data_IF_708539761624
#
_entry.id   IF_708539761624
#
_cell.length_a   1.000
_cell.length_b   1.000
_cell.length_c   1.000
_cell.angle_alpha   90.00
_cell.angle_beta   90.00
_cell.angle_gamma   90.00
#
_symmetry.space_group_name_H-M   'P 1'
#
loop_
_entity.id
_entity.type
_entity.pdbx_description
1 polymer ?
#
# COMPACT_ATOMS: atom_id res chain seq x y z
N UNK A 1 10.92 -11.15 -16.04
CA UNK A 1 11.47 -10.02 -16.57
C UNK A 1 12.32 -9.13 -15.79
N UNK A 2 13.56 -8.77 -15.80
CA UNK A 2 14.57 -7.61 -14.79
C UNK A 2 13.47 -6.86 -14.62
N UNK A 3 13.30 -6.56 -13.40
CA UNK A 3 13.17 -5.06 -13.11
C UNK A 3 14.22 -4.03 -13.71
N UNK A 4 13.95 -2.89 -13.71
CA UNK A 4 14.82 -1.97 -14.73
C UNK A 4 16.09 -1.89 -13.75
N UNK A 5 16.14 -1.95 -12.22
CA UNK A 5 17.13 -1.97 -11.29
C UNK A 5 17.45 -3.20 -10.52
N UNK A 6 18.02 -4.54 -11.10
CA UNK A 6 19.26 -5.24 -10.13
C UNK A 6 18.47 -5.87 -9.28
N UNK A 7 16.93 -5.43 -8.80
CA UNK A 7 16.81 -6.77 -7.64
C UNK A 7 15.38 -8.05 -8.15
N UNK A 8 15.93 -8.77 -8.19
CA UNK A 8 15.10 -10.11 -9.07
C UNK A 8 13.74 -10.23 -8.08
N UNK A 9 12.99 -10.11 -9.13
CA UNK A 9 11.67 -10.81 -8.38
C UNK A 9 11.35 -12.24 -8.69
N UNK A 10 10.97 -12.92 -7.16
CA UNK A 10 11.10 -14.40 -7.18
C UNK A 10 9.88 -14.56 -8.03
N UNK A 11 10.07 -16.19 -8.18
CA UNK A 11 9.35 -17.03 -8.96
C UNK A 11 7.58 -16.76 -8.80
N UNK A 12 7.53 -16.41 -7.40
CA UNK A 12 5.95 -16.18 -6.95
C UNK A 12 5.79 -14.98 -6.90
N UNK A 13 6.38 -13.62 -7.07
CA UNK A 13 6.29 -12.02 -7.30
C UNK A 13 5.75 -12.23 -8.53
N UNK A 14 6.39 -13.17 -9.33
CA UNK A 14 6.53 -13.13 -11.34
C UNK A 14 4.98 -13.31 -11.42
N UNK A 15 4.65 -14.69 -10.90
CA UNK A 15 3.21 -15.38 -11.11
C UNK A 15 2.20 -14.79 -10.62
N UNK A 16 2.22 -13.83 -9.40
CA UNK A 16 1.66 -12.76 -8.85
C UNK A 16 1.24 -11.73 -9.58
N UNK A 17 2.11 -10.95 -10.42
CA UNK A 17 2.23 -9.44 -11.26
C UNK A 17 1.34 -10.33 -12.82
N UNK A 18 1.89 -11.46 -13.23
CA UNK A 18 1.39 -12.05 -14.41
C UNK A 18 -0.65 -12.37 -14.22
N UNK A 19 -1.03 -12.52 -12.78
CA UNK A 19 -2.66 -13.06 -12.41
C UNK A 19 -3.49 -11.54 -12.16
N UNK A 20 -2.71 -10.90 -12.30
CA UNK A 20 -2.71 -9.41 -11.92
C UNK A 20 -3.53 -8.69 -13.34
N UNK A 21 -2.04 -8.52 -14.25
CA UNK A 21 -1.82 -8.16 -15.79
C UNK A 21 -3.53 -9.08 -16.63
N UNK A 22 -3.51 -10.52 -16.28
CA UNK A 22 -4.68 -11.23 -16.79
C UNK A 22 -5.77 -10.94 -16.37
N UNK A 23 -5.70 -10.27 -14.66
CA UNK A 23 -7.29 -9.84 -14.45
C UNK A 23 -7.57 -8.54 -14.85
N UNK A 24 -6.39 -7.45 -15.01
CA UNK A 24 -6.84 -6.19 -15.93
C UNK A 24 -7.28 -6.27 -16.96
N UNK A 25 -6.77 -7.20 -17.95
CA UNK A 25 -7.06 -7.30 -19.50
C UNK A 25 -8.54 -7.81 -19.63
N UNK A 26 -9.33 -9.15 -18.52
CA UNK A 26 -10.22 -9.22 -18.22
C UNK A 26 -11.30 -8.04 -17.92
N UNK A 27 -11.08 -6.99 -17.01
CA UNK A 27 -11.55 -5.87 -16.31
C UNK A 27 -12.01 -5.11 -17.15
N UNK A 28 -10.56 -5.17 -18.28
CA UNK A 28 -11.07 -3.77 -19.49
C UNK A 28 -12.28 -4.94 -21.04
N UNK A 29 -12.08 -6.06 -20.62
CA UNK A 29 -13.44 -6.77 -21.69
C UNK A 29 -14.33 -6.73 -21.06
N UNK A 30 -14.72 -6.95 -19.89
CA UNK A 30 -15.83 -6.70 -18.72
C UNK A 30 -16.30 -5.55 -19.17
N UNK A 31 -15.66 -4.34 -18.97
CA UNK A 31 -16.02 -2.75 -18.76
C UNK A 31 -16.89 -2.53 -20.19
N UNK A 32 -15.74 -2.84 -21.44
CA UNK A 32 -16.18 -2.44 -22.67
C UNK A 32 -17.29 -3.62 -23.39
N UNK A 33 -17.47 -4.98 -22.37
CA UNK A 33 -18.58 -5.54 -23.31
C UNK A 33 -20.11 -4.62 -22.59
N UNK A 34 -20.12 -4.97 -21.42
CA UNK A 34 -21.11 -4.57 -20.18
C UNK A 34 -21.27 -2.75 -20.47
N UNK A 35 -20.55 -1.80 -21.47
CA UNK A 35 -20.87 -0.37 -21.68
C UNK A 35 -20.42 0.39 -20.37
N UNK A 36 -19.76 -0.12 -19.65
CA UNK A 36 -19.74 0.54 -18.28
C UNK A 36 -17.96 1.20 -18.61
N UNK A 37 -18.47 2.74 -18.88
CA UNK A 37 -17.66 3.90 -19.12
C UNK A 37 -16.40 4.30 -17.36
N UNK A 38 -15.70 3.89 -17.11
CA UNK A 38 -14.51 3.92 -16.42
C UNK A 38 -13.90 5.49 -16.71
N UNK A 39 -14.23 6.51 -16.15
CA UNK A 39 -13.55 7.51 -16.30
C UNK A 39 -12.57 7.42 -15.67
N UNK A 40 -10.98 7.22 -16.19
CA UNK A 40 -10.58 7.56 -15.54
C UNK A 40 -9.53 8.66 -15.73
N UNK A 41 -9.58 9.74 -14.80
CA UNK A 41 -9.11 11.35 -14.54
C UNK A 41 -8.54 11.28 -13.45
N UNK A 42 -7.47 11.49 -13.76
CA UNK A 42 -6.20 11.89 -12.65
C UNK A 42 -4.98 12.64 -13.64
N UNK A 43 -4.43 14.08 -12.60
CA UNK A 43 -3.46 14.80 -13.45
C UNK A 43 -2.14 13.57 -13.51
N UNK A 44 -1.20 13.54 -14.26
CA UNK A 44 -0.27 13.45 -14.54
C UNK A 44 0.67 13.91 -14.11
N UNK A 45 1.88 13.89 -13.33
CA UNK A 45 2.88 14.69 -13.18
C UNK A 45 4.41 14.04 -13.69
N UNK A 46 5.61 14.68 -13.70
CA UNK A 46 7.00 14.15 -14.15
C UNK A 46 8.16 13.97 -13.15
N UNK A 47 9.03 13.66 -13.11
CA UNK A 47 10.08 13.19 -12.18
C UNK A 47 10.34 15.20 -11.86
N UNK A 48 10.48 15.72 -13.06
CA UNK A 48 10.50 17.53 -12.68
C UNK A 48 9.41 18.02 -11.48
N UNK A 49 8.61 17.57 -10.92
CA UNK A 49 7.54 17.98 -10.42
C UNK A 49 7.95 17.89 -8.97
N UNK A 50 7.62 18.88 -7.78
CA UNK A 50 8.21 18.34 -6.64
C UNK A 50 6.97 17.39 -6.20
N UNK A 51 7.66 16.25 -5.26
CA UNK A 51 6.86 15.12 -4.86
C UNK A 51 6.43 15.93 -4.24
N UNK A 52 6.63 16.96 -2.40
CA UNK A 52 5.80 17.42 -1.58
C UNK A 52 4.74 18.65 -2.25
N UNK A 53 4.96 19.03 -3.02
CA UNK A 53 3.62 20.19 -3.95
C UNK A 53 2.79 19.35 -4.58
N UNK A 54 3.21 17.71 -5.29
CA UNK A 54 2.11 16.90 -5.57
C UNK A 54 1.34 16.32 -4.97
N UNK A 55 2.40 15.87 -3.66
CA UNK A 55 1.59 15.43 -2.37
C UNK A 55 0.58 16.03 -1.91
N UNK A 56 0.53 17.60 -1.88
CA UNK A 56 -0.58 18.95 -1.05
C UNK A 56 -1.96 18.48 -1.94
N UNK A 57 -1.16 18.60 -3.19
CA UNK A 57 -2.60 18.67 -4.34
C UNK A 57 -3.39 16.75 -4.46
N UNK A 58 -2.59 16.01 -4.03
CA UNK A 58 -3.27 14.84 -4.27
C UNK A 58 -4.01 14.56 -2.83
N UNK A 59 -3.63 15.07 -1.86
CA UNK A 59 -4.49 14.69 -0.09
C UNK A 59 -5.88 15.45 -0.86
N UNK A 60 -5.89 16.36 -1.45
CA UNK A 60 -7.80 17.10 -1.81
C UNK A 60 -8.27 15.90 -2.30
N UNK A 61 -7.80 14.90 -3.37
CA UNK A 61 -8.51 13.86 -3.90
C UNK A 61 -9.00 12.84 -3.72
N UNK A 62 -7.49 12.21 -2.85
CA UNK A 62 -7.06 10.69 -2.40
C UNK A 62 -6.92 10.94 -0.74
N UNK A 63 -6.99 12.07 0.13
CA UNK A 63 -6.66 11.55 1.14
C UNK A 63 -7.66 11.53 1.80
N UNK A 64 -8.12 10.31 3.04
CA UNK A 64 -9.79 10.67 3.45
C UNK A 64 -9.98 10.97 4.81
N UNK A 65 -9.29 12.03 5.21
CA UNK A 65 -9.27 13.35 6.33
C UNK A 65 -9.28 12.15 7.30
N UNK A 66 -9.61 12.90 8.73
CA UNK A 66 -9.56 11.90 10.08
C UNK A 66 -10.08 10.47 9.83
N UNK A 67 -9.68 9.61 10.40
CA UNK A 67 -10.16 8.36 10.72
C UNK A 67 -9.65 7.75 12.26
N UNK A 68 -10.19 7.18 12.74
CA UNK A 68 -10.37 6.34 13.90
C UNK A 68 -9.23 5.63 14.44
N UNK A 69 -9.33 4.58 13.12
CA UNK A 69 -8.20 3.51 12.87
C UNK A 69 -7.78 3.36 11.37
N UNK A 70 -6.10 2.74 11.49
CA UNK A 70 -5.65 2.48 10.18
C UNK A 70 -6.18 2.01 9.15
N UNK A 71 -7.26 0.94 9.53
CA UNK A 71 -7.76 -0.33 8.68
C UNK A 71 -9.16 1.02 8.07
N UNK A 72 -9.80 1.79 8.82
CA UNK A 72 -10.89 2.60 8.30
C UNK A 72 -10.15 3.50 6.87
N UNK A 73 -8.88 4.10 7.72
CA UNK A 73 -8.33 5.04 7.03
C UNK A 73 -7.77 4.06 5.49
N UNK A 74 -7.45 3.40 5.26
CA UNK A 74 -6.92 2.24 4.13
C UNK A 74 -7.99 2.00 3.59
N UNK A 75 -9.32 1.42 3.94
CA UNK A 75 -10.52 1.51 2.97
C UNK A 75 -10.83 2.71 2.56
N UNK A 76 -11.18 3.69 3.10
CA UNK A 76 -11.51 5.15 2.60
C UNK A 76 -10.34 5.49 1.82
N UNK A 77 -9.07 5.37 1.51
CA UNK A 77 -8.36 5.61 0.66
C UNK A 77 -8.41 4.75 -0.02
N UNK A 78 -8.55 3.99 -0.82
CA UNK A 78 -9.13 2.53 -1.37
C UNK A 78 -10.45 3.11 -2.50
N UNK A 79 -11.01 3.74 -1.83
CA UNK A 79 -12.74 3.92 -2.03
C UNK A 79 -12.55 5.78 -3.17
N UNK A 80 -11.73 6.37 -1.96
CA UNK A 80 -11.68 8.03 -3.17
C UNK A 80 -10.53 7.56 -4.58
N UNK A 81 -9.89 6.55 -4.15
CA UNK A 81 -8.82 6.27 -5.44
C UNK A 81 -10.26 5.94 -6.49
N UNK A 82 -10.71 4.31 -6.39
CA UNK A 82 -11.33 4.09 -6.94
C UNK A 82 -12.46 5.10 -7.88
N UNK A 83 -13.16 6.50 -6.84
CA UNK A 83 -13.79 7.34 -7.20
C UNK A 83 -13.07 8.37 -8.98
N UNK A 84 -11.87 7.83 -8.65
CA UNK A 84 -10.58 8.46 -9.64
C UNK A 84 -10.47 7.42 -10.94
N UNK A 85 -11.31 6.47 -10.75
CA UNK A 85 -11.32 4.92 -12.05
C UNK A 85 -10.07 4.28 -11.70
N UNK A 86 -9.18 4.28 -10.87
CA UNK A 86 -8.34 3.68 -10.22
C UNK A 86 -8.48 2.44 -9.54
N UNK A 87 -8.31 0.43 -9.68
CA UNK A 87 -8.90 -0.14 -9.10
C UNK A 87 -7.58 -0.51 -8.38
N UNK A 88 -7.91 -0.80 -7.08
CA UNK A 88 -7.19 -1.27 -5.95
C UNK A 88 -7.61 -2.87 -5.62
N UNK A 89 -6.34 -3.43 -6.06
CA UNK A 89 -6.64 -4.97 -5.49
C UNK A 89 -5.81 -4.99 -4.13
N UNK A 90 -6.28 -5.94 -3.30
CA UNK A 90 -5.39 -6.57 -1.89
C UNK A 90 -5.37 -8.17 -2.36
N UNK A 91 -3.77 -8.66 -2.36
CA UNK A 91 -4.23 -10.03 -2.22
C UNK A 91 -3.18 -10.75 -0.90
N UNK A 92 -3.82 -11.60 -0.52
CA UNK A 92 -3.17 -12.42 0.84
C UNK A 92 -2.45 -13.39 0.62
N UNK A 93 -1.45 -13.57 0.95
CA UNK A 93 -0.58 -14.91 0.92
C UNK A 93 -0.53 -15.84 2.61
N UNK A 94 -1.22 -17.30 1.65
CA UNK A 94 -1.23 -17.94 2.70
C UNK A 94 -0.72 -18.25 3.63
N UNK A 95 -0.29 -18.20 4.58
CA UNK A 95 1.19 -18.76 5.37
C UNK A 95 1.96 -20.44 5.04
N UNK A 96 0.72 -20.88 4.65
CA UNK A 96 1.48 -22.53 4.08
C UNK A 96 2.45 -22.21 2.74
N UNK A 97 2.40 -21.52 2.13
CA UNK A 97 3.17 -21.31 1.23
C UNK A 97 5.07 -21.50 1.41
N UNK A 98 5.62 -22.18 0.86
CA UNK A 98 6.86 -22.42 0.60
C UNK A 98 7.73 -21.07 -0.15
N UNK A 99 7.37 -20.64 -1.07
CA UNK A 99 8.07 -19.32 -0.88
C UNK A 99 6.74 -18.22 -0.81
N UNK A 100 7.24 -17.32 -0.72
CA UNK A 100 6.30 -16.19 -0.64
C UNK A 100 7.08 -14.73 -1.75
N UNK A 101 5.94 -13.86 -1.84
CA UNK A 101 6.19 -12.48 -2.59
C UNK A 101 7.05 -11.57 -1.97
N UNK A 102 8.30 -11.83 -2.65
CA UNK A 102 9.18 -10.63 -1.98
C UNK A 102 8.88 -8.72 -2.81
N UNK A 103 8.02 -9.06 -3.19
CA UNK A 103 6.98 -7.48 -3.56
C UNK A 103 5.99 -7.17 -2.42
N UNK A 104 5.40 -5.83 -1.96
CA UNK A 104 4.49 -5.34 -1.05
C UNK A 104 3.81 -4.85 -2.06
N UNK A 105 3.82 -4.18 -3.11
CA UNK A 105 3.12 -3.65 -3.68
C UNK A 105 3.40 -3.35 -5.62
N UNK A 106 2.70 -3.04 -6.31
CA UNK A 106 2.80 -2.79 -7.88
C UNK A 106 2.04 -2.19 -8.15
N UNK A 107 2.08 -0.92 -9.39
CA UNK A 107 0.99 -0.62 -9.94
C UNK A 107 1.59 -1.14 -11.67
N UNK A 108 0.19 -1.00 -12.07
CA UNK A 108 0.25 -1.59 -13.54
C UNK A 108 -1.11 -0.53 -14.27
N UNK A 109 -0.23 -0.07 -15.26
CA UNK A 109 -0.78 0.69 -16.59
C UNK A 109 -2.21 0.34 -16.87
N UNK A 110 -2.93 1.35 -17.12
CA UNK A 110 -2.89 2.84 -16.80
C UNK A 110 -3.41 2.94 -15.35
N UNK A 111 -4.08 1.76 -14.46
CA UNK A 111 -4.98 2.42 -13.44
C UNK A 111 -5.21 0.90 -12.52
N UNK A 112 -4.15 0.07 -12.12
CA UNK A 112 -4.58 -0.84 -11.52
C UNK A 112 -3.44 -0.81 -10.32
N UNK A 113 -3.30 -0.62 -8.97
CA UNK A 113 -2.58 -0.74 -7.78
C UNK A 113 -3.21 -2.29 -7.11
N UNK A 114 -2.06 -2.93 -7.01
CA UNK A 114 -2.20 -4.20 -6.02
C UNK A 114 -1.42 -3.88 -4.94
N UNK A 115 -1.75 -4.70 -3.98
CA UNK A 115 -1.42 -4.42 -2.35
C UNK A 115 -1.11 -6.00 -1.78
N UNK A 116 -0.21 -6.30 -1.44
CA UNK A 116 -0.15 -7.10 -0.40
C UNK A 116 -0.28 -6.78 0.90
N UNK A 117 -1.65 -8.26 1.44
CA UNK A 117 -2.15 -7.91 2.70
C UNK A 117 -1.11 -7.90 3.62
N UNK A 118 -1.09 -7.16 4.66
CA UNK A 118 -0.26 -7.16 6.27
C UNK A 118 -1.01 -7.35 7.02
N UNK A 119 -0.52 -7.15 8.11
CA UNK A 119 -1.03 -7.36 9.90
C UNK A 119 -0.75 -6.19 10.16
N UNK A 120 0.28 -5.28 9.53
CA UNK A 120 -0.19 -4.01 10.13
C UNK A 120 -0.13 -2.61 8.88
N UNK A 121 -1.12 -2.40 9.01
CA UNK A 121 -1.87 -1.42 8.60
C UNK A 121 -1.46 -0.47 7.45
N UNK A 122 -0.49 0.16 8.64
CA UNK A 122 0.58 1.38 8.31
C UNK A 122 1.51 0.75 7.20
N UNK A 123 2.04 -0.23 7.32
CA UNK A 123 2.64 -1.02 5.60
C UNK A 123 1.76 -0.75 4.64
N UNK A 124 0.80 -1.38 4.48
CA UNK A 124 -0.26 -0.85 3.27
C UNK A 124 -0.48 -0.12 2.76
N UNK A 125 -0.99 1.37 3.80
CA UNK A 125 -1.12 2.54 4.41
C UNK A 125 0.09 2.86 3.19
N UNK A 126 1.17 2.98 3.60
CA UNK A 126 2.33 3.71 2.76
C UNK A 126 2.85 3.04 1.14
N UNK A 127 2.21 1.84 1.20
CA UNK A 127 2.67 1.18 0.19
C UNK A 127 1.75 1.23 -1.12
N UNK A 128 0.12 1.55 -0.53
CA UNK A 128 -0.90 2.59 -1.42
C UNK A 128 -0.36 4.10 -1.87
N UNK A 129 -0.15 4.68 -1.26
CA UNK A 129 0.55 5.78 -1.22
C UNK A 129 1.41 5.92 -2.26
N UNK A 130 2.33 5.05 -2.20
CA UNK A 130 4.00 4.66 -2.84
C UNK A 130 3.09 4.38 -4.38
N UNK A 131 2.23 3.21 -4.42
CA UNK A 131 1.93 3.02 -5.82
C UNK A 131 0.96 3.87 -6.29
N UNK A 132 0.06 4.71 -5.41
CA UNK A 132 -0.68 6.47 -5.79
C UNK A 132 0.57 7.05 -6.64
N UNK A 133 1.57 7.10 -6.21
CA UNK A 133 3.36 8.11 -6.81
C UNK A 133 3.06 7.36 -8.20
N UNK A 134 3.47 6.25 -8.60
CA UNK A 134 3.73 5.60 -9.71
C UNK A 134 2.44 5.47 -10.90
N UNK A 135 1.30 5.51 -10.43
CA UNK A 135 0.21 6.18 -11.07
C UNK A 135 0.06 7.70 -11.55
N UNK A 136 0.81 8.44 -10.58
CA UNK A 136 0.61 9.65 -10.52
C UNK A 136 1.72 10.20 -11.98
N UNK A 137 2.86 9.45 -11.94
CA UNK A 137 3.80 9.49 -12.98
C UNK A 137 3.50 8.52 -14.28
N UNK A 138 2.80 7.76 -13.76
CA UNK A 138 2.70 6.45 -15.13
C UNK A 138 3.59 5.88 -15.70
N UNK A 139 4.47 5.67 -14.19
CA UNK A 139 5.81 4.49 -14.49
C UNK A 139 5.65 3.31 -13.66
N UNK A 140 5.36 2.00 -14.79
CA UNK A 140 5.57 0.58 -14.05
C UNK A 140 6.84 0.69 -13.43
N UNK A 141 7.37 0.64 -12.68
CA UNK A 141 8.05 -0.49 -11.79
C UNK A 141 8.05 -1.27 -10.96
N UNK A 142 8.42 -2.42 -10.91
CA UNK A 142 8.18 -3.32 -9.80
C UNK A 142 9.58 -3.66 -9.36
N UNK A 143 9.49 -3.36 -8.15
CA UNK A 143 10.70 -3.67 -6.99
C UNK A 143 10.68 -4.59 -5.78
N UNK A 144 11.53 -5.64 -5.68
CA UNK A 144 11.46 -6.30 -4.44
C UNK A 144 11.93 -4.77 -3.30
N UNK A 145 10.94 -4.67 -2.61
CA UNK A 145 11.05 -3.57 -1.60
C UNK A 145 11.11 -3.76 -0.20
N UNK A 146 12.18 -3.97 0.60
CA UNK A 146 12.31 -3.97 2.08
C UNK A 146 12.31 -2.12 1.91
N UNK A 147 11.69 -1.82 1.74
CA UNK A 147 11.24 0.16 1.67
C UNK A 147 12.11 0.32 3.25
N UNK A 148 12.40 -0.64 4.40
CA UNK A 148 13.16 -0.34 5.32
C UNK A 148 14.72 -0.68 5.33
N UNK A 149 15.15 -1.20 4.51
CA UNK A 149 16.50 -1.64 4.02
C UNK A 149 17.24 -0.03 3.34
N UNK A 150 17.88 0.59 4.21
CA UNK A 150 18.48 1.76 4.21
C UNK A 150 19.83 1.40 2.93
N UNK A 151 20.33 -0.03 3.38
CA UNK A 151 20.88 -0.38 1.76
C UNK A 151 21.11 -0.75 0.95
N UNK A 152 20.11 -0.35 0.40
CA UNK A 152 19.15 -0.42 -1.14
C UNK A 152 18.59 0.95 -1.76
N UNK A 153 18.49 1.62 -0.49
CA UNK A 153 18.56 3.08 -0.62
C UNK A 153 19.31 4.12 -1.91
N UNK A 154 20.62 3.82 -1.76
CA UNK A 154 21.64 4.28 -2.85
C UNK A 154 21.72 3.82 -4.03
N UNK A 155 20.28 2.86 -4.43
CA UNK A 155 20.42 1.99 -5.03
C UNK A 155 19.24 2.46 -6.30
N UNK A 156 18.74 2.88 -5.32
CA UNK A 156 16.92 3.44 -5.88
C UNK A 156 16.97 4.31 -7.57
N UNK A 157 16.38 3.85 -8.02
CA UNK A 157 15.72 4.92 -8.91
C UNK A 157 15.29 6.25 -8.73
N UNK A 158 15.43 7.28 -9.81
CA UNK A 158 15.08 8.48 -9.01
C UNK A 158 13.52 8.59 -9.13
N UNK A 159 13.08 7.61 -10.23
CA UNK A 159 11.32 6.94 -9.74
C UNK A 159 10.60 6.54 -8.30
N UNK A 160 11.77 5.53 -7.81
CA UNK A 160 11.54 5.25 -6.64
C UNK A 160 11.95 6.08 -5.61
N UNK A 161 12.29 7.08 -5.44
CA UNK A 161 12.93 7.95 -4.57
C UNK A 161 11.77 9.34 -4.60
N UNK A 162 11.81 9.46 -5.71
CA UNK A 162 10.23 10.33 -6.03
C UNK A 162 8.72 9.74 -5.35
N UNK A 163 8.75 8.32 -5.83
CA UNK A 163 7.23 7.29 -4.96
C UNK A 163 7.23 7.80 -3.57
N UNK A 164 8.98 7.41 -3.13
CA UNK A 164 8.52 7.18 -1.74
C UNK A 164 8.59 8.76 -0.93
N UNK A 165 8.94 9.97 -1.64
CA UNK A 165 9.19 11.23 -0.81
C UNK A 165 7.75 11.88 -0.89
N UNK A 166 7.00 11.31 -2.38
CA UNK A 166 5.52 11.68 -2.29
C UNK A 166 4.45 10.76 -0.81
N UNK A 167 4.80 9.58 -1.15
CA UNK A 167 4.14 8.89 -0.37
C UNK A 167 4.28 9.22 1.65
N UNK A 168 5.86 9.89 1.37
CA UNK A 168 6.01 10.15 3.11
C UNK A 168 5.21 11.35 2.88
N UNK A 169 5.21 12.46 2.31
CA UNK A 169 4.41 14.06 2.10
C UNK A 169 3.03 13.49 2.02
N UNK A 170 2.41 12.57 1.35
CA UNK A 170 0.92 12.68 1.45
C UNK A 170 0.51 11.86 2.87
N UNK A 171 1.10 11.36 3.48
CA UNK A 171 0.68 10.30 4.47
C UNK A 171 0.99 11.58 5.60
N UNK A 172 2.12 11.93 5.82
CA UNK A 172 2.38 13.39 6.68
C UNK A 172 1.83 14.20 6.58
N UNK A 173 1.73 15.13 5.70
CA UNK A 173 1.10 16.10 5.44
C UNK A 173 1.65 17.39 6.41
N UNK A 174 0.89 18.25 7.06
CA UNK A 174 1.67 19.13 7.76
C UNK A 174 2.71 18.69 8.86
N UNK A 175 2.17 17.39 9.79
CA UNK A 175 3.51 17.09 10.41
C UNK A 175 4.91 16.11 9.72
N UNK A 176 5.08 16.50 8.08
CA UNK A 176 6.14 15.97 7.72
C UNK A 176 7.02 17.84 7.87
N UNK A 177 6.53 18.92 8.43
CA UNK A 177 7.18 20.25 9.06
C UNK A 177 7.99 19.97 10.29
N UNK A 178 7.23 19.86 11.19
CA UNK A 178 7.29 19.26 12.79
C UNK A 178 8.53 18.41 12.67
N UNK A 179 8.31 16.99 11.72
CA UNK A 179 10.01 16.40 11.43
C UNK A 179 11.04 17.41 10.43
N UNK A 180 10.62 17.59 9.50
CA UNK A 180 11.90 19.03 9.23
C UNK A 180 12.31 19.30 9.96
N UNK A 181 11.92 20.43 10.76
CA UNK A 181 12.63 20.98 12.16
C UNK A 181 13.46 20.83 12.93
N UNK A 182 13.10 19.60 13.32
CA UNK A 182 14.16 18.58 14.54
C UNK A 182 15.58 18.96 14.03
N UNK A 183 16.56 19.40 14.96
CA UNK A 183 17.51 19.53 14.32
C UNK A 183 18.51 18.10 14.12
N UNK A 184 19.11 17.49 14.85
CA UNK A 184 19.68 16.00 14.92
C UNK A 184 19.12 15.49 16.28
N UNK A 185 18.57 14.24 16.14
CA UNK A 185 18.02 13.31 16.93
C UNK A 185 19.10 12.37 17.49
N UNK A 186 20.52 12.39 16.94
CA UNK A 186 21.68 11.95 18.33
C UNK A 186 22.49 12.82 19.21
N UNK A 187 21.65 13.81 19.31
CA UNK A 187 21.88 15.01 20.00
C UNK A 187 20.84 14.54 21.46
N UNK A 188 20.17 13.81 21.35
CA UNK A 188 19.34 13.88 22.23
C UNK A 188 19.16 11.92 22.88
N UNK A 189 19.34 12.21 24.17
CA UNK A 189 19.63 10.53 25.04
C UNK A 189 18.69 9.51 24.39
N UNK A 190 17.00 10.05 24.57
CA UNK A 190 16.07 9.55 24.20
C UNK A 190 15.81 9.60 22.69
N UNK A 191 16.27 9.93 22.22
CA UNK A 191 16.30 10.08 20.54
C UNK A 191 14.73 10.05 19.90
N UNK A 192 14.19 11.28 20.78
CA UNK A 192 13.24 11.97 20.49
C UNK A 192 11.88 10.77 20.43
N UNK A 193 11.75 9.79 20.97
CA UNK A 193 11.26 8.76 21.30
C UNK A 193 9.56 8.80 21.54
N UNK A 194 9.37 9.80 22.37
CA UNK A 194 7.79 10.04 22.48
C UNK A 194 7.65 10.84 21.98
N UNK A 195 7.79 11.84 20.69
CA UNK A 195 7.24 12.43 19.97
C UNK A 195 7.14 11.98 18.15
N UNK A 196 8.07 10.85 18.24
CA UNK A 196 8.13 10.12 17.32
C UNK A 196 6.56 8.80 17.82
N UNK A 197 6.64 8.26 19.09
CA UNK A 197 5.21 8.15 19.22
C UNK A 197 4.02 8.63 18.79
N UNK A 198 4.12 10.01 19.10
CA UNK A 198 2.93 10.65 19.09
C UNK A 198 2.69 11.43 17.85
N UNK A 199 3.44 11.52 16.75
CA UNK A 199 3.56 11.70 15.40
C UNK A 199 2.78 10.42 14.68
N UNK A 200 3.48 8.80 15.00
CA UNK A 200 2.88 8.00 14.54
C UNK A 200 1.29 7.42 14.89
N UNK A 201 1.26 8.05 16.19
CA UNK A 201 0.06 7.74 16.80
C UNK A 201 -1.21 8.88 15.76
N UNK A 202 -1.00 9.68 15.43
CA UNK A 202 -1.52 11.06 14.46
C UNK A 202 -2.10 10.79 13.42
N UNK A 203 -0.62 10.18 13.11
CA UNK A 203 -0.46 9.68 11.20
C UNK A 203 -0.82 8.55 11.14
N UNK A 204 -0.53 8.16 9.78
CA UNK A 204 -0.49 6.76 9.46
C UNK A 204 0.69 6.29 9.14
N UNK A 205 2.07 6.85 9.54
CA UNK A 205 3.53 6.51 9.25
C UNK A 205 3.46 5.38 10.33
N UNK A 206 4.36 4.52 10.14
CA UNK A 206 5.43 3.98 11.00
C UNK A 206 6.30 4.81 12.47
N UNK A 207 6.64 4.44 13.72
CA UNK A 207 7.78 5.08 14.00
C UNK A 207 8.71 4.40 13.17
N UNK A 208 9.34 3.45 12.70
CA UNK A 208 10.49 3.14 12.00
C UNK A 208 10.67 3.50 10.42
N UNK A 209 9.34 4.06 9.86
CA UNK A 209 9.63 5.05 8.58
C UNK A 209 9.72 6.41 9.14
N UNK A 210 9.57 6.91 10.00
CA UNK A 210 10.13 8.30 10.89
C UNK A 210 11.40 8.37 10.96
N UNK A 211 11.77 7.20 11.86
CA UNK A 211 13.29 6.91 11.70
C UNK A 211 14.57 7.10 10.43
N UNK A 212 13.46 6.25 9.41
CA UNK A 212 14.51 6.17 7.65
C UNK A 212 14.51 7.48 7.68
N UNK A 213 13.40 8.37 7.93
CA UNK A 213 13.36 9.66 7.44
C UNK A 213 14.32 10.28 7.93
N UNK A 214 14.74 10.20 9.45
CA UNK A 214 15.65 11.22 9.74
C UNK A 214 16.81 10.66 9.47
N UNK A 215 17.20 9.27 8.90
CA UNK A 215 18.47 8.79 8.74
C UNK A 215 18.61 9.68 6.83
N UNK A 216 17.97 9.44 6.18
CA UNK A 216 17.78 9.85 4.90
C UNK A 216 18.11 11.19 5.02
N UNK A 217 17.44 12.01 5.89
CA UNK A 217 18.22 13.58 6.07
C UNK A 217 19.33 14.33 6.65
N UNK A 218 20.01 13.09 6.78
CA UNK A 218 21.37 13.00 7.79
C UNK A 218 20.85 13.71 9.18
N UNK A 219 20.14 13.59 10.01
CA UNK A 219 19.35 13.89 11.20
C UNK A 219 19.82 12.96 12.36
N UNK A 220 20.13 11.60 12.62
CA UNK A 220 20.18 10.59 13.05
C UNK A 220 21.78 9.63 12.34
N UNK A 221 22.47 9.23 13.31
CA UNK A 221 23.46 8.63 12.57
C UNK A 221 23.33 7.16 11.99
N UNK A 222 23.96 6.32 11.42
CA UNK A 222 23.82 5.08 10.75
C UNK A 222 23.79 4.02 12.34
N UNK A 223 24.41 3.96 12.73
CA UNK A 223 24.73 3.60 14.52
C UNK A 223 23.71 3.72 15.11
N UNK A 224 22.95 4.92 15.44
CA UNK A 224 21.71 5.38 16.01
C UNK A 224 20.58 4.56 15.69
N UNK A 225 20.52 4.83 14.46
CA UNK A 225 19.40 4.54 13.55
C UNK A 225 19.25 2.99 13.69
N UNK A 226 20.39 1.72 13.35
CA UNK A 226 20.68 0.78 13.55
C UNK A 226 20.16 -0.02 15.08
N UNK A 227 20.23 0.73 16.09
CA UNK A 227 20.19 0.68 17.94
C UNK A 227 18.52 0.36 18.01
N UNK A 228 17.61 1.77 16.87
CA UNK A 228 16.55 2.05 17.43
C UNK A 228 15.60 1.04 16.23
N UNK A 229 16.40 0.80 15.27
CA UNK A 229 15.63 -0.18 14.25
C UNK A 229 15.62 -1.92 15.30
N UNK A 230 16.97 -2.28 15.70
CA UNK A 230 16.68 -3.36 16.70
C UNK A 230 15.28 -3.36 17.92
N UNK A 231 15.44 -2.14 19.04
CA UNK A 231 14.96 -1.93 19.53
C UNK A 231 13.30 -2.19 19.22
N UNK A 232 13.16 -1.40 18.23
CA UNK A 232 11.62 -1.70 17.32
C UNK A 232 11.19 -2.91 17.45
N UNK A 233 12.14 -3.91 16.22
CA UNK A 233 12.06 -5.05 15.93
C UNK A 233 11.64 -5.86 17.46
N UNK A 234 12.35 -5.61 18.13
CA UNK A 234 12.10 -6.24 19.56
C UNK A 234 10.86 -6.06 20.24
N UNK A 235 10.61 -5.55 19.80
CA UNK A 235 8.97 -4.63 20.70
C UNK A 235 7.70 -5.38 19.97
N UNK A 236 7.81 -5.02 18.96
CA UNK A 236 7.03 -5.54 17.86
C UNK A 236 7.28 -7.51 17.90
N UNK A 237 8.23 -7.81 18.17
CA UNK A 237 8.64 -9.99 18.20
C UNK A 237 7.44 -9.78 20.03
N UNK A 238 7.75 -8.58 21.14
CA UNK A 238 7.51 -9.39 21.88
C UNK A 238 5.54 -9.10 22.42
N UNK A 239 5.67 -7.84 21.16
CA UNK A 239 3.50 -8.08 20.98
C UNK A 239 2.99 -8.79 20.65
N UNK A 240 4.08 -9.31 19.29
CA UNK A 240 3.12 -10.68 18.98
C UNK A 240 3.32 -11.87 19.36
N UNK A 241 4.49 -11.85 20.13
CA UNK A 241 4.18 -13.12 21.63
C UNK A 241 3.22 -12.94 22.56
N UNK A 242 3.04 -11.85 23.01
CA UNK A 242 1.51 -11.58 24.11
C UNK A 242 0.28 -11.93 23.20
N UNK A 243 0.38 -11.71 21.93
CA UNK A 243 -1.40 -11.74 21.03
C UNK A 243 -1.00 -12.75 20.55
N UNK A 244 -0.11 -13.82 20.30
CA UNK A 244 -0.48 -15.14 20.60
C UNK A 244 -0.56 -16.03 21.17
N UNK A 245 -0.20 -15.76 22.34
CA UNK A 245 -0.99 -15.88 23.96
C UNK A 245 -1.84 -15.85 23.81
N UNK A 246 -2.67 -14.50 24.14
CA UNK A 246 -4.05 -14.34 24.50
C UNK A 246 -4.85 -14.61 23.50
N UNK A 247 -4.24 -15.31 21.85
CA UNK A 247 -5.00 -15.86 20.99
C UNK A 247 -4.87 -17.25 20.93
N UNK A 248 -4.13 -17.61 21.51
CA UNK A 248 -4.17 -19.71 22.19
C UNK A 248 -5.22 -19.75 22.69
N UNK A 249 -5.96 -19.23 23.44
CA UNK A 249 -7.63 -19.47 24.48
C UNK A 249 -8.37 -19.53 23.71
N UNK A 250 -8.24 -18.58 22.22
CA UNK A 250 -9.60 -18.22 21.14
C UNK A 250 -9.36 -19.05 20.19
N UNK A 251 -9.94 -20.29 20.23
CA UNK A 251 -9.90 -21.36 19.00
C UNK A 251 -10.82 -20.61 17.66
N UNK A 252 -9.81 -20.91 16.60
CA UNK A 252 -10.34 -20.12 15.10
C UNK A 252 -10.34 -19.00 14.94
N UNK A 253 -8.87 -18.63 14.68
CA UNK A 253 -8.63 -17.09 13.71
C UNK A 253 -9.27 -17.48 12.13
N UNK A 254 -9.83 -16.25 12.04
CA UNK A 254 -10.42 -15.83 10.76
C UNK A 254 -9.41 -15.60 9.51
N UNK A 255 -9.34 -16.30 8.82
CA UNK A 255 -8.29 -16.15 7.56
C UNK A 255 -8.73 -14.51 6.91
N UNK A 256 -8.26 -13.43 7.29
CA UNK A 256 -8.00 -11.94 6.61
C UNK A 256 -9.20 -12.27 5.19
N UNK A 257 -9.60 -11.22 4.64
CA UNK A 257 -10.35 -11.09 3.73
C UNK A 257 -10.09 -9.97 2.89
N UNK A 258 -9.48 -9.94 1.47
CA UNK A 258 -8.78 -8.90 0.80
C UNK A 258 -10.24 -7.98 1.26
N UNK A 259 -9.42 -6.79 1.00
CA UNK A 259 -10.60 -5.46 0.67
C UNK A 259 -10.89 -5.47 -0.82
N UNK A 260 -12.14 -5.50 -0.71
CA UNK A 260 -12.93 -5.03 -2.47
C UNK A 260 -12.93 -3.56 -2.46
N UNK A 261 -12.22 -3.73 -3.84
CA UNK A 261 -12.43 -2.36 -4.07
C UNK A 261 -13.90 -1.72 -4.82
N UNK A 262 -14.52 -0.46 -4.80
CA UNK A 262 -15.92 -0.65 -4.81
C UNK A 262 -16.14 -0.11 -6.56
N UNK A 263 -14.69 0.12 -7.15
CA UNK A 263 -15.09 0.02 -8.67
C UNK A 263 -14.95 -1.24 -9.00
N UNK A 264 -14.07 -2.11 -8.19
CA UNK A 264 -14.14 -3.03 -8.97
C UNK A 264 -15.20 -4.34 -8.52
N UNK A 265 -15.98 -4.01 -7.76
CA UNK A 265 -17.46 -4.74 -7.38
C UNK A 265 -18.37 -3.63 -8.34
N UNK A 266 -18.08 -2.69 -8.72
CA UNK A 266 -19.09 -2.17 -9.75
C UNK A 266 -19.08 -2.24 -11.16
N UNK A 267 -17.28 -2.86 -11.39
CA UNK A 267 -17.36 -3.33 -12.73
C UNK A 267 -17.90 -4.70 -12.85
N UNK A 268 -18.31 -5.88 -11.57
CA UNK A 268 -18.99 -7.24 -11.54
C UNK A 268 -19.75 -6.94 -11.52
N UNK A 269 -20.91 -6.26 -10.70
CA UNK A 269 -21.82 -6.09 -10.95
C UNK A 269 -22.52 -5.55 -12.05
N UNK A 270 -21.96 -4.88 -13.05
CA UNK A 270 -22.35 -4.26 -14.60
C UNK A 270 -22.42 -5.64 -15.40
N UNK A 271 -20.86 -6.19 -15.52
CA UNK A 271 -20.47 -7.40 -15.83
C UNK A 271 -21.59 -8.51 -16.00
N UNK A 272 -22.10 -8.39 -14.65
CA UNK A 272 -23.29 -9.74 -14.24
C UNK A 272 -24.27 -9.19 -15.23
N UNK A 273 -25.30 -7.92 -14.54
CA UNK A 273 -26.67 -7.75 -15.17
C UNK A 273 -26.13 -7.66 -17.14
N UNK A 274 -25.43 -7.19 -17.49
CA UNK A 274 -25.18 -7.37 -18.78
C UNK A 274 -24.81 -9.05 -19.67
N UNK A 275 -25.01 -10.20 -18.46
CA UNK A 275 -24.76 -10.91 -19.09
C UNK A 275 -23.07 -11.26 -19.57
N UNK A 276 -22.48 -10.49 -19.19
CA UNK A 276 -21.16 -10.97 -19.77
C UNK A 276 -19.85 -12.01 -18.69
N UNK A 277 -20.78 -12.20 -17.40
CA UNK A 277 -19.77 -13.37 -16.59
C UNK A 277 -21.57 -14.16 -15.89
N UNK A 278 -21.37 -14.82 -15.42
CA UNK A 278 -22.24 -16.03 -14.76
C UNK A 278 -22.24 -15.89 -13.24
N UNK A 279 -22.98 -16.26 -12.74
CA UNK A 279 -22.62 -16.43 -10.80
C UNK A 279 -21.75 -17.13 -10.45
N UNK A 280 -20.52 -18.24 -10.87
CA UNK A 280 -19.74 -18.64 -10.63
C UNK A 280 -18.37 -17.78 -10.99
N UNK A 281 -18.68 -16.84 -12.18
CA UNK A 281 -17.48 -16.12 -12.21
C UNK A 281 -17.19 -14.38 -11.41
N UNK A 282 -18.41 -14.00 -11.16
CA UNK A 282 -18.84 -13.30 -10.23
C UNK A 282 -17.96 -13.50 -8.87
N UNK A 283 -18.49 -14.76 -8.29
CA UNK A 283 -18.05 -15.50 -6.89
C UNK A 283 -17.06 -15.33 -7.06
N UNK A 284 -16.21 -16.34 -7.87
CA UNK A 284 -14.74 -16.49 -7.97
C UNK A 284 -14.00 -14.96 -7.97
N UNK A 285 -14.60 -14.29 -8.48
CA UNK A 285 -13.22 -13.24 -9.21
C UNK A 285 -13.82 -12.33 -7.56
N UNK A 286 -14.75 -12.18 -6.83
CA UNK A 286 -14.92 -11.19 -5.92
C UNK A 286 -14.58 -12.20 -4.68
N UNK A 287 -13.81 -13.81 -4.53
CA UNK A 287 -13.45 -14.45 -3.52
C UNK A 287 -15.13 -14.38 -2.44
N UNK A 288 -16.34 -14.29 -3.09
CA UNK A 288 -17.65 -14.49 -2.72
C UNK A 288 -18.00 -16.05 -2.61
N UNK A 289 -18.31 -16.78 -1.12
CA UNK A 289 -19.04 -17.86 -1.22
C UNK A 289 -20.62 -17.30 -2.12
N UNK A 290 -20.82 -19.02 -2.87
CA UNK A 290 -22.35 -18.53 -3.97
C UNK A 290 -23.30 -18.00 -2.67
N UNK A 291 -23.53 -18.55 -1.63
CA UNK A 291 -24.47 -18.44 -0.47
C UNK A 291 -24.52 -16.93 0.00
N UNK A 292 -23.63 -16.08 -0.57
CA UNK A 292 -23.59 -14.48 -0.06
C UNK A 292 -23.58 -13.96 -1.59
N UNK A 293 -23.44 -14.33 -2.63
CA UNK A 293 -23.87 -13.71 -3.82
C UNK A 293 -24.50 -12.81 -4.09
N UNK A 294 -26.26 -12.74 -3.77
CA UNK A 294 -27.06 -11.51 -3.54
C UNK A 294 -26.76 -10.52 -2.95
N UNK A 295 -26.16 -10.67 -1.92
CA UNK A 295 -26.12 -9.70 -0.70
C UNK A 295 -24.80 -8.86 -1.21
N UNK A 296 -23.98 -9.66 -2.29
CA UNK A 296 -22.57 -8.73 -2.47
C UNK A 296 -23.05 -7.94 -3.92
N UNK A 297 -24.25 -8.77 -4.98
CA UNK A 297 -24.61 -8.23 -6.07
C UNK A 297 -25.60 -7.08 -5.98
N UNK A 298 -25.84 -6.66 -4.51
CA UNK A 298 -27.11 -5.61 -4.27
C UNK A 298 -26.27 -4.44 -3.37
N UNK A 299 -25.09 -5.44 -3.16
CA UNK A 299 -23.89 -3.90 -1.97
C UNK A 299 -23.58 -2.72 -2.80
#
# INVERSE_FOLDING_TARGET
RKTSFGTELNLESIRTVNRFESLKNALDAYNKLSQLDVKFDIEHYTLQDDPKTVAVRARDFFYPGETVNHRQFLVKMIEKIADHGIFVFEYIETWNKKEKTNIDGFYLKPNVIVLKHHKHYKREIFTLAHELGHCLLGIEEVESVDMMDISAQTSYSDVERWCNDFAYQFIMGQEAETLANIACVDSRNDYCIDLFKAISARTHISRLALYTRMYIDRKISYSSYSNVKSELAEEYRRREEQEKLKNSEKRGGRTPKPIISPLFLKTMQYAYFNGVVNETTFCSRLNVKPANFERELWR
#
